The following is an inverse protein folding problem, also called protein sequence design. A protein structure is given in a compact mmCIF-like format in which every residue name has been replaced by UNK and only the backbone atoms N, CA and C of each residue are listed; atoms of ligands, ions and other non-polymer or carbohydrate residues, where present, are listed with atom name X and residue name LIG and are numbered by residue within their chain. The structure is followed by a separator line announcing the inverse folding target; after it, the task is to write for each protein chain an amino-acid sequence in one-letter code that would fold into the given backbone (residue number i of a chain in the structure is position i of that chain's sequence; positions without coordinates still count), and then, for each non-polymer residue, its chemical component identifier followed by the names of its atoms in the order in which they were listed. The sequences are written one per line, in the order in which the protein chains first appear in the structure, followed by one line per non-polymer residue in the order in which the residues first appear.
data_IF_579015580143
#
_entry.id   IF_579015580143
#
_cell.length_a   1.000
_cell.length_b   1.000
_cell.length_c   1.000
_cell.angle_alpha   90.00
_cell.angle_beta   90.00
_cell.angle_gamma   90.00
#
_symmetry.space_group_name_H-M   'P 1'
#
loop_
_entity.id
_entity.type
_entity.pdbx_description
1 polymer ?
#
# COMPACT_ATOMS: atom_id res chain seq x y z
N UNK A 1 -2.98 -14.72 0.32
CA UNK A 1 -2.56 -14.46 1.93
C UNK A 1 -0.88 -14.60 2.22
N UNK A 2 -0.09 -13.55 2.29
CA UNK A 2 1.30 -13.90 3.00
C UNK A 2 0.92 -15.10 4.55
N UNK A 3 1.55 -16.43 3.87
CA UNK A 3 1.72 -17.33 5.49
C UNK A 3 3.45 -17.36 5.89
N UNK A 4 3.94 -16.70 5.57
CA UNK A 4 5.17 -16.54 5.82
C UNK A 4 6.07 -14.95 5.77
N UNK A 5 6.08 -14.69 7.08
CA UNK A 5 6.69 -13.17 7.07
C UNK A 5 7.98 -12.77 6.14
N UNK A 6 8.86 -14.28 6.06
CA UNK A 6 9.98 -14.01 5.17
C UNK A 6 9.84 -14.00 3.65
N UNK A 7 7.95 -13.53 3.08
CA UNK A 7 8.27 -13.82 1.63
C UNK A 7 8.12 -12.34 1.46
N UNK A 8 9.11 -12.47 -0.10
CA UNK A 8 9.23 -11.52 -0.79
C UNK A 8 8.43 -10.91 -1.29
N UNK A 9 7.57 -10.36 -1.65
CA UNK A 9 6.28 -9.77 -2.57
C UNK A 9 6.93 -8.13 -3.72
N UNK A 10 6.71 -8.76 -4.83
CA UNK A 10 6.41 -7.46 -5.72
C UNK A 10 5.61 -6.39 -5.49
N UNK A 11 5.65 -5.20 -5.44
CA UNK A 11 4.25 -4.21 -5.80
C UNK A 11 4.88 -3.02 -6.56
N UNK A 12 3.51 -2.65 -7.29
CA UNK A 12 3.95 -1.10 -7.73
C UNK A 12 4.07 -0.32 -6.70
N UNK A 13 4.90 0.79 -6.46
CA UNK A 13 4.12 2.48 -5.93
C UNK A 13 3.23 3.23 -6.64
N UNK A 14 2.83 3.87 -6.02
CA UNK A 14 1.86 4.49 -6.81
C UNK A 14 1.84 5.62 -6.18
N UNK A 15 1.98 6.16 -4.74
CA UNK A 15 2.51 7.06 -4.14
C UNK A 15 3.76 7.56 -3.72
N UNK A 16 3.97 8.99 -3.36
CA UNK A 16 4.91 8.75 -2.57
C UNK A 16 4.79 9.81 -1.16
N UNK A 17 5.55 10.51 -0.47
CA UNK A 17 5.53 10.86 0.52
C UNK A 17 4.93 12.51 0.42
N UNK A 18 3.65 12.95 1.20
CA UNK A 18 3.36 14.13 0.73
C UNK A 18 1.90 13.71 -0.13
N UNK A 19 2.05 12.84 -1.13
CA UNK A 19 1.02 12.78 -1.60
C UNK A 19 -0.38 12.95 -1.22
N UNK A 20 -1.93 12.87 -2.18
CA UNK A 20 -2.97 12.89 -1.79
C UNK A 20 -3.60 11.62 -2.43
N UNK A 21 -3.95 10.54 -2.31
CA UNK A 21 -4.22 9.53 -3.14
C UNK A 21 -6.35 9.48 -2.60
N UNK A 22 -6.42 9.10 -3.79
CA UNK A 22 -8.03 7.89 -3.28
C UNK A 22 -7.61 6.68 -3.33
N UNK A 23 -8.50 6.10 -2.25
CA UNK A 23 -8.15 4.83 -2.18
C UNK A 23 -9.31 4.01 -2.80
N UNK A 24 -8.97 2.72 -2.82
CA UNK A 24 -10.12 1.63 -3.14
C UNK A 24 -10.75 1.14 -2.02
N UNK A 25 -10.32 0.29 -1.20
CA UNK A 25 -11.39 -0.42 0.07
C UNK A 25 -10.49 0.03 1.52
N UNK A 26 -9.37 1.42 1.66
CA UNK A 26 -8.90 1.44 2.93
C UNK A 26 -9.91 2.11 3.23
N UNK A 27 -9.75 2.34 4.81
CA UNK A 27 -10.52 3.04 5.92
C UNK A 27 -10.87 4.29 5.76
N UNK A 28 -9.74 4.92 5.10
CA UNK A 28 -10.09 6.57 4.36
C UNK A 28 -10.66 6.28 2.86
N UNK A 29 -11.43 7.00 2.42
CA UNK A 29 -11.44 7.21 0.89
C UNK A 29 -10.26 8.03 0.17
N UNK A 30 -9.76 8.76 1.32
CA UNK A 30 -8.41 9.78 0.78
C UNK A 30 -7.48 9.58 2.06
N UNK A 31 -6.45 9.51 1.39
CA UNK A 31 -5.52 9.20 2.62
C UNK A 31 -4.28 10.44 1.80
N UNK A 32 -3.42 11.04 2.68
CA UNK A 32 -2.11 12.01 2.49
C UNK A 32 -0.95 10.77 3.32
N UNK A 33 -0.29 10.13 2.28
CA UNK A 33 1.24 10.03 2.34
C UNK A 33 1.87 10.06 3.49
N UNK A 34 2.63 9.74 4.38
CA UNK A 34 2.93 10.05 5.87
C UNK A 34 5.09 10.16 4.96
N UNK A 35 5.19 11.69 5.72
CA UNK A 35 6.84 11.53 5.61
C UNK A 35 7.49 9.99 5.79
N UNK A 36 8.79 9.46 4.97
CA UNK A 36 9.10 8.56 5.00
C UNK A 36 8.42 6.81 4.40
N UNK A 37 7.29 7.43 4.07
CA UNK A 37 6.16 6.56 3.52
C UNK A 37 5.90 6.12 2.33
N UNK A 38 5.60 5.62 1.57
CA UNK A 38 5.18 4.92 -0.18
C UNK A 38 3.60 4.44 0.56
N UNK A 39 2.93 4.55 -0.89
CA UNK A 39 1.51 3.41 -1.04
C UNK A 39 2.34 2.95 -1.95
N UNK A 40 1.47 1.35 -2.13
CA UNK A 40 2.12 0.06 -2.98
C UNK A 40 0.77 -0.75 -3.26
N UNK A 41 0.43 -1.04 -4.69
CA UNK A 41 -0.79 -2.02 -5.09
C UNK A 41 -0.30 -3.14 -5.80
N UNK A 42 -0.71 -4.20 -5.69
CA UNK A 42 -0.95 -5.14 -6.37
C UNK A 42 -1.59 -5.31 -7.97
N UNK A 43 -0.89 -5.62 -9.11
CA UNK A 43 -1.41 -5.95 -10.71
C UNK A 43 -2.98 -6.63 -10.48
N UNK A 44 -3.10 -7.66 -9.42
CA UNK A 44 -4.57 -8.23 -9.17
C UNK A 44 -5.24 -7.20 -8.20
N UNK A 45 -6.05 -6.15 -8.48
CA UNK A 45 -7.23 -5.69 -7.49
C UNK A 45 -8.25 -6.56 -6.90
N UNK A 46 -7.90 -6.97 -5.76
CA UNK A 46 -8.36 -7.36 -4.72
C UNK A 46 -8.20 -9.24 -3.96
N UNK A 47 -6.88 -9.57 -4.40
CA UNK A 47 -6.33 -10.93 -4.57
C UNK A 47 -5.12 -10.63 -3.58
N UNK A 48 -4.52 -9.32 -3.71
CA UNK A 48 -3.23 -8.69 -3.34
C UNK A 48 -3.22 -8.25 -1.97
N UNK A 49 -2.45 -8.40 -1.09
CA UNK A 49 -2.11 -7.97 0.61
C UNK A 49 -1.34 -6.39 -0.19
N UNK A 50 -2.31 -5.35 -0.14
CA UNK A 50 -1.75 -4.37 -0.32
C UNK A 50 -1.55 -3.23 0.47
N UNK A 51 -1.42 -1.58 -0.10
CA UNK A 51 -1.81 -0.41 1.06
C UNK A 51 -3.10 -0.17 1.09
N UNK A 52 -4.02 -0.99 0.55
CA UNK A 52 -5.49 -1.13 0.41
C UNK A 52 -5.85 -1.86 1.69
N UNK A 53 -5.41 -3.15 2.25
CA UNK A 53 -5.36 -3.18 3.24
C UNK A 53 -4.69 -3.19 4.98
N UNK A 54 -2.98 -2.96 4.58
CA UNK A 54 -2.58 -2.06 5.46
C UNK A 54 -1.95 -0.99 5.69
N UNK A 55 -2.28 -0.32 4.77
CA UNK A 55 -2.39 1.31 4.32
C UNK A 55 -0.73 1.32 4.06
N UNK A 56 -0.35 2.30 4.27
CA UNK A 56 1.11 3.39 3.69
C UNK A 56 2.17 2.31 4.63
N UNK A 57 3.06 2.21 3.96
CA UNK A 57 4.42 1.45 4.30
C UNK A 57 5.81 1.97 4.06
N UNK A 58 6.52 1.84 5.28
CA UNK A 58 7.86 2.62 5.53
C UNK A 58 9.00 1.66 4.74
N UNK A 59 9.75 1.63 3.93
CA UNK A 59 10.68 1.58 3.19
C UNK A 59 11.80 1.16 3.80
N UNK A 60 11.86 1.47 5.54
CA UNK A 60 13.13 0.78 6.27
C UNK A 60 12.33 -0.63 7.00
#
# INVERSE_FOLDING_TARGET
SPRDPGQKMIKRVIALEGDIIRTLSYRNRYVRVPEGHCWVEGDHHGQSLDSNSFGPVSPE
#
